data_IF_345685450146
#
_entry.id   IF_345685450146
#
_cell.length_a   1.000
_cell.length_b   1.000
_cell.length_c   1.000
_cell.angle_alpha   90.00
_cell.angle_beta   90.00
_cell.angle_gamma   90.00
#
_symmetry.space_group_name_H-M   'P 1'
#
loop_
_entity.id
_entity.type
_entity.pdbx_description
1 polymer ?
#
# COMPACT_ATOMS: atom_id res chain seq x y z
N UNK A 1 -29.84 -7.98 10.71
CA UNK A 1 -31.12 -7.45 9.25
C UNK A 1 -29.80 -7.63 8.06
N UNK A 2 -30.00 -7.81 7.08
CA UNK A 2 -28.75 -8.22 6.16
C UNK A 2 -28.38 -7.21 5.55
N UNK A 3 -26.87 -6.79 5.92
CA UNK A 3 -25.68 -6.20 5.49
C UNK A 3 -25.89 -5.68 4.01
N UNK A 4 -25.87 -6.60 3.41
CA UNK A 4 -26.36 -6.27 1.91
C UNK A 4 -27.61 -5.75 1.78
N UNK A 5 -28.56 -6.16 2.13
CA UNK A 5 -29.69 -5.18 1.85
C UNK A 5 -29.71 -3.62 1.60
N UNK A 6 -29.01 -2.87 2.99
CA UNK A 6 -28.93 -1.93 3.15
C UNK A 6 -28.44 -1.32 2.18
N UNK A 7 -26.94 -1.99 1.29
CA UNK A 7 -26.83 -0.93 0.28
C UNK A 7 -27.34 -1.02 -0.83
N UNK A 8 -28.64 -1.38 -0.96
CA UNK A 8 -29.62 -1.29 -2.47
C UNK A 8 -30.90 -0.52 -1.91
N UNK A 9 -31.18 -0.70 -0.65
CA UNK A 9 -32.48 0.39 -0.31
C UNK A 9 -32.14 1.61 0.09
N UNK A 10 -31.33 2.04 1.06
CA UNK A 10 -30.80 3.18 1.44
C UNK A 10 -30.39 4.32 0.77
N UNK A 11 -30.94 5.46 0.76
CA UNK A 11 -30.29 7.01 0.01
C UNK A 11 -28.65 6.95 0.07
N UNK A 12 -28.81 7.29 -1.33
CA UNK A 12 -27.11 7.33 -1.78
C UNK A 12 -26.29 7.75 -0.79
N UNK A 13 -26.64 9.40 -0.72
CA UNK A 13 -25.90 10.22 0.30
C UNK A 13 -25.55 9.80 1.62
N UNK A 14 -26.80 8.95 2.37
CA UNK A 14 -26.03 8.57 3.87
C UNK A 14 -25.34 7.19 3.61
N UNK A 15 -25.33 6.58 2.78
CA UNK A 15 -24.24 5.36 2.44
C UNK A 15 -23.43 6.01 1.99
N UNK A 16 -22.72 6.84 1.20
CA UNK A 16 -21.64 7.98 1.03
C UNK A 16 -20.97 8.74 2.27
N UNK A 17 -22.03 9.36 3.40
CA UNK A 17 -21.29 9.54 4.44
C UNK A 17 -20.73 8.57 5.41
N UNK A 18 -21.59 7.63 5.53
CA UNK A 18 -21.53 6.04 6.44
C UNK A 18 -20.02 5.30 5.94
N UNK A 19 -19.85 5.29 4.70
CA UNK A 19 -18.72 4.62 4.29
C UNK A 19 -17.22 5.89 3.93
N UNK A 20 -17.30 6.68 3.20
CA UNK A 20 -16.12 7.90 3.41
C UNK A 20 -15.88 8.82 4.76
N UNK A 21 -16.69 8.89 5.89
CA UNK A 21 -16.46 9.23 6.99
C UNK A 21 -15.09 8.53 7.80
N UNK A 22 -15.20 7.25 7.87
CA UNK A 22 -14.47 6.05 8.34
C UNK A 22 -13.23 6.20 7.59
N UNK A 23 -13.36 6.30 5.94
CA UNK A 23 -12.20 6.36 4.89
C UNK A 23 -11.19 7.37 5.13
N UNK A 24 -11.88 8.64 5.31
CA UNK A 24 -11.42 10.03 5.34
C UNK A 24 -10.50 10.00 6.42
N UNK A 25 -10.70 9.57 8.19
CA UNK A 25 -10.54 9.66 8.85
C UNK A 25 -9.35 8.27 8.68
N UNK A 26 -9.26 7.63 8.62
CA UNK A 26 -8.01 6.81 8.25
C UNK A 26 -7.06 7.23 7.40
N UNK A 27 -7.12 8.24 6.74
CA UNK A 27 -6.49 8.44 5.68
C UNK A 27 -5.29 9.86 6.18
N UNK A 28 -6.28 10.75 7.24
CA UNK A 28 -5.68 11.44 8.10
C UNK A 28 -4.85 11.10 8.92
N UNK A 29 -5.49 10.06 9.71
CA UNK A 29 -4.43 9.34 10.65
C UNK A 29 -3.11 8.82 10.22
N UNK A 30 -3.15 8.39 8.99
CA UNK A 30 -2.42 7.65 8.26
C UNK A 30 -0.98 8.88 7.59
N UNK A 31 -1.85 10.00 6.97
CA UNK A 31 -0.69 11.42 6.70
C UNK A 31 -0.23 11.60 7.87
N UNK A 32 -0.85 12.02 9.03
CA UNK A 32 -0.39 12.25 10.48
C UNK A 32 0.71 11.36 10.89
N UNK A 33 0.88 10.12 10.75
CA UNK A 33 1.85 9.11 11.20
C UNK A 33 2.82 9.56 10.71
N UNK A 34 2.90 9.69 8.74
CA UNK A 34 3.88 9.64 7.95
C UNK A 34 4.62 10.73 8.57
N UNK A 35 4.07 12.41 8.93
CA UNK A 35 4.27 13.81 9.29
C UNK A 35 5.46 13.30 10.68
N UNK A 36 4.50 12.86 11.12
CA UNK A 36 5.31 12.58 12.77
C UNK A 36 6.48 11.70 12.69
N UNK A 37 6.54 10.72 12.04
CA UNK A 37 7.73 9.51 11.59
C UNK A 37 9.06 10.56 10.79
N UNK A 38 8.36 11.75 9.78
CA UNK A 38 9.90 12.42 9.56
C UNK A 38 9.49 13.21 10.23
N UNK A 39 9.14 14.07 11.59
CA UNK A 39 9.93 14.93 12.20
C UNK A 39 10.81 13.62 13.26
N UNK A 40 10.20 13.18 14.07
CA UNK A 40 11.11 11.70 14.54
C UNK A 40 12.45 11.66 14.13
N UNK A 41 12.37 11.41 12.92
CA UNK A 41 13.95 10.61 12.50
C UNK A 41 14.72 12.03 11.98
N UNK A 42 13.64 13.17 11.44
CA UNK A 42 14.54 14.16 11.13
C UNK A 42 14.78 14.94 12.71
N UNK A 43 14.31 15.06 13.74
CA UNK A 43 15.11 15.07 14.94
C UNK A 43 16.33 13.86 15.18
N UNK A 44 16.05 12.97 15.33
CA UNK A 44 16.86 11.99 16.19
C UNK A 44 18.11 11.39 15.05
N UNK A 45 17.87 11.31 13.92
CA UNK A 45 19.08 10.99 12.94
C UNK A 45 19.68 12.48 11.94
N UNK A 46 19.17 13.20 11.88
CA UNK A 46 19.03 14.67 11.46
C UNK A 46 18.82 14.59 10.01
N UNK A 47 19.92 15.14 9.19
CA UNK A 47 19.30 15.56 7.82
C UNK A 47 19.77 14.47 6.67
N UNK A 48 20.79 13.39 7.16
CA UNK A 48 21.17 12.54 6.91
C UNK A 48 20.41 11.47 6.88
N UNK A 49 19.22 11.01 8.17
CA UNK A 49 18.24 10.23 8.04
C UNK A 49 17.27 10.67 6.76
N UNK A 50 16.94 11.65 7.40
CA UNK A 50 15.66 12.07 5.93
C UNK A 50 16.20 11.92 4.48
N UNK A 51 17.50 12.45 4.06
CA UNK A 51 17.89 11.84 2.84
C UNK A 51 17.94 10.31 2.83
N UNK A 52 17.64 9.59 3.66
CA UNK A 52 18.18 8.09 3.57
C UNK A 52 16.90 7.59 3.03
N UNK A 53 15.45 8.29 3.89
CA UNK A 53 13.99 8.00 3.60
C UNK A 53 14.15 8.30 2.11
N UNK A 54 14.41 9.88 1.53
CA UNK A 54 13.94 10.02 0.27
C UNK A 54 14.90 9.30 -0.99
N UNK A 55 16.12 8.60 -0.83
CA UNK A 55 16.42 7.75 -1.70
C UNK A 55 16.00 6.27 -1.43
N UNK A 56 15.43 5.98 -0.91
CA UNK A 56 14.34 5.16 -1.11
C UNK A 56 13.05 4.86 -1.33
N UNK A 57 12.88 5.93 -1.48
CA UNK A 57 11.25 6.18 -1.62
C UNK A 57 10.57 5.80 -2.72
N UNK A 58 11.60 5.67 -3.93
CA UNK A 58 11.35 4.96 -5.48
C UNK A 58 11.19 3.86 -5.71
N UNK A 59 11.89 2.95 -4.49
CA UNK A 59 11.84 1.83 -4.30
C UNK A 59 10.56 1.32 -3.83
N UNK A 60 9.95 2.07 -2.72
CA UNK A 60 8.63 2.01 -1.84
C UNK A 60 8.10 2.17 -2.97
N UNK A 61 7.88 3.31 -3.96
CA UNK A 61 7.02 3.67 -5.00
C UNK A 61 6.23 2.31 -5.70
N UNK A 62 7.75 1.48 -6.10
CA UNK A 62 7.43 0.50 -7.17
C UNK A 62 6.62 -0.60 -6.44
N UNK A 63 7.21 -1.06 -5.13
CA UNK A 63 6.33 -1.47 -4.08
C UNK A 63 4.64 -1.47 -4.15
N UNK A 64 4.74 -0.26 -3.52
CA UNK A 64 2.86 0.05 -3.39
C UNK A 64 2.65 -0.38 -4.80
N UNK A 65 3.24 0.35 -6.52
CA UNK A 65 2.71 -0.18 -7.27
C UNK A 65 2.38 -1.41 -7.54
N UNK A 66 2.89 -2.50 -7.18
CA UNK A 66 2.34 -3.57 -7.62
C UNK A 66 1.79 -4.13 -6.59
N UNK A 67 1.60 -3.75 -5.38
CA UNK A 67 0.80 -3.89 -4.45
C UNK A 67 -0.64 -3.53 -4.80
N UNK A 68 -0.90 -2.10 -5.16
CA UNK A 68 -1.92 -1.63 -5.90
C UNK A 68 -2.52 -2.23 -6.87
N UNK A 69 -1.31 -3.01 -7.89
CA UNK A 69 -2.09 -3.51 -9.35
C UNK A 69 -2.78 -4.67 -8.57
N UNK A 70 -2.10 -5.63 -7.94
CA UNK A 70 -2.87 -6.84 -7.24
C UNK A 70 -4.25 -7.09 -6.44
N UNK A 71 -3.88 -5.80 -5.55
CA UNK A 71 -5.07 -6.00 -4.50
C UNK A 71 -6.10 -4.80 -4.81
N UNK A 72 -6.30 -3.70 -6.09
CA UNK A 72 -6.95 -2.65 -6.38
C UNK A 72 -7.50 -3.57 -7.52
N UNK A 73 -7.07 -4.11 -8.32
CA UNK A 73 -6.93 -5.34 -9.61
C UNK A 73 -8.18 -6.23 -9.10
N UNK A 74 -7.57 -6.99 -8.04
CA UNK A 74 -8.34 -8.40 -7.90
C UNK A 74 -9.88 -7.98 -7.17
N UNK A 75 -9.82 -6.81 -6.53
CA UNK A 75 -11.15 -6.19 -5.70
C UNK A 75 -11.87 -5.71 -6.64
N UNK A 76 -11.66 -5.20 -7.63
CA UNK A 76 -12.34 -4.49 -8.92
C UNK A 76 -12.79 -6.42 -9.23
N UNK A 77 -12.28 -7.07 -10.17
CA UNK A 77 -12.64 -8.30 -10.51
C UNK A 77 -13.72 -9.15 -9.93
N UNK A 78 -13.45 -9.19 -7.97
CA UNK A 78 -14.36 -9.63 -7.58
C UNK A 78 -15.79 -8.93 -7.36
N UNK A 79 -15.55 -7.36 -7.33
CA UNK A 79 -16.67 -6.52 -7.23
C UNK A 79 -17.70 -6.77 -8.62
N UNK A 80 -17.38 -6.79 -9.89
CA UNK A 80 -17.84 -7.22 -11.00
C UNK A 80 -18.34 -8.94 -11.16
N UNK A 81 -17.93 -9.92 -10.44
CA UNK A 81 -18.49 -11.05 -10.45
C UNK A 81 -19.37 -11.46 -9.54
N UNK A 82 -19.18 -10.79 -8.17
CA UNK A 82 -20.12 -10.40 -7.38
C UNK A 82 -21.59 -10.06 -8.24
N UNK A 83 -21.23 -8.73 -8.79
CA UNK A 83 -22.27 -7.94 -9.72
C UNK A 83 -23.58 -9.20 -10.48
N UNK A 84 -22.33 -9.76 -11.20
CA UNK A 84 -23.21 -10.66 -12.09
C UNK A 84 -23.12 -12.42 -11.47
N UNK A 85 -23.53 -12.22 -10.16
CA UNK A 85 -23.85 -13.10 -9.24
C UNK A 85 -23.30 -14.45 -9.18
N UNK A 86 -21.83 -14.63 -9.70
CA UNK A 86 -21.07 -15.55 -9.45
C UNK A 86 -20.07 -15.80 -8.46
N UNK A 87 -20.54 -15.64 -7.45
CA UNK A 87 -19.90 -16.14 -6.01
C UNK A 87 -18.77 -16.55 -6.35
N UNK A 88 -18.83 -18.21 -6.72
CA UNK A 88 -17.81 -19.29 -6.90
C UNK A 88 -16.57 -18.53 -7.63
N UNK A 89 -16.47 -17.92 -8.49
CA UNK A 89 -15.63 -17.05 -9.69
C UNK A 89 -15.40 -16.01 -8.57
N UNK A 90 -15.78 -15.14 -7.81
CA UNK A 90 -15.30 -14.43 -6.89
C UNK A 90 -14.50 -14.75 -5.87
N UNK A 91 -15.08 -15.55 -5.52
CA UNK A 91 -13.80 -17.10 -4.24
C UNK A 91 -12.59 -17.02 -4.96
N UNK A 92 -12.82 -17.62 -5.67
CA UNK A 92 -11.34 -18.07 -7.10
C UNK A 92 -10.26 -17.23 -7.32
N UNK A 93 -11.08 -15.93 -7.62
CA UNK A 93 -10.39 -14.35 -7.98
C UNK A 93 -9.91 -13.98 -6.57
N UNK A 94 -10.77 -14.26 -5.07
CA UNK A 94 -10.22 -13.57 -3.57
C UNK A 94 -8.88 -14.89 -3.43
N UNK A 95 -8.84 -15.90 -3.56
CA UNK A 95 -7.90 -16.86 -3.45
C UNK A 95 -6.49 -16.25 -4.12
N UNK A 96 -6.97 -16.55 -5.58
CA UNK A 96 -5.84 -16.60 -6.40
C UNK A 96 -5.13 -14.93 -6.66
N UNK A 97 -6.05 -13.77 -6.08
CA UNK A 97 -5.36 -12.53 -5.72
C UNK A 97 -4.60 -12.71 -4.52
N UNK A 98 -4.80 -13.23 -3.48
CA UNK A 98 -4.26 -13.21 -2.05
C UNK A 98 -3.07 -13.94 -2.16
N UNK A 99 -2.99 -15.02 -2.96
CA UNK A 99 -1.52 -15.94 -3.32
C UNK A 99 -0.55 -15.22 -4.31
N UNK A 100 -0.96 -14.44 -5.02
CA UNK A 100 -0.38 -13.79 -6.14
C UNK A 100 0.53 -12.22 -5.21
N UNK A 101 -0.42 -11.90 -4.50
CA UNK A 101 -0.23 -10.62 -3.66
C UNK A 101 1.39 -11.16 -2.77
N UNK A 102 1.31 -12.68 -2.09
CA UNK A 102 2.37 -12.73 -1.32
C UNK A 102 3.19 -13.24 -1.86
N UNK A 103 2.78 -13.94 -3.11
CA UNK A 103 4.14 -14.37 -4.21
C UNK A 103 5.06 -13.08 -3.93
N UNK A 104 4.37 -11.93 -5.07
CA UNK A 104 5.00 -11.01 -5.57
C UNK A 104 5.48 -10.21 -4.67
N UNK A 105 5.00 -10.10 -3.20
CA UNK A 105 5.58 -9.80 -2.35
C UNK A 105 6.93 -10.24 -1.47
N UNK A 106 6.90 -11.58 -1.45
CA UNK A 106 8.15 -12.38 -1.53
C UNK A 106 9.28 -12.39 -2.49
N UNK A 107 8.65 -12.36 -3.73
CA UNK A 107 9.60 -11.76 -4.48
C UNK A 107 10.33 -10.48 -4.79
N UNK A 108 9.31 -9.03 -4.34
CA UNK A 108 10.13 -8.22 -4.32
C UNK A 108 10.88 -8.10 -2.92
N UNK A 109 10.72 -8.70 -1.93
CA UNK A 109 11.60 -8.51 -0.95
C UNK A 109 12.84 -9.22 -0.87
N UNK A 110 12.73 -10.10 -1.46
CA UNK A 110 14.14 -10.98 -2.06
C UNK A 110 15.24 -10.03 -2.85
N UNK A 111 14.58 -9.63 -4.23
CA UNK A 111 15.01 -8.51 -5.24
C UNK A 111 15.53 -7.32 -4.24
N UNK A 112 14.47 -6.95 -3.02
CA UNK A 112 14.81 -5.73 -2.89
C UNK A 112 16.00 -5.66 -1.80
N UNK A 113 16.19 -6.86 -1.02
CA UNK A 113 17.36 -6.89 -0.48
C UNK A 113 18.82 -7.55 -1.26
N UNK A 114 18.70 -8.38 -1.90
CA UNK A 114 19.91 -8.65 -2.92
C UNK A 114 20.60 -7.57 -3.23
N UNK A 115 19.43 -6.56 -4.50
CA UNK A 115 19.83 -5.19 -4.67
C UNK A 115 19.63 -4.25 -4.32
N UNK A 116 19.57 -4.66 -3.03
CA UNK A 116 19.50 -2.65 -1.92
C UNK A 116 20.76 -2.11 -2.69
N UNK A 117 22.03 -2.23 -1.86
CA UNK A 117 22.85 -1.45 -2.17
C UNK A 117 23.59 -0.81 -3.94
N UNK A 118 22.96 -1.51 -4.66
CA UNK A 118 23.29 -1.09 -6.22
C UNK A 118 22.30 -0.37 -6.63
N UNK A 119 20.74 -0.89 -6.03
CA UNK A 119 19.26 0.30 -6.39
C UNK A 119 19.96 1.28 -5.80
N UNK A 120 20.52 1.40 -4.34
CA UNK A 120 20.32 2.76 -3.39
C UNK A 120 21.34 3.95 -4.15
N UNK A 121 22.73 3.29 -4.55
CA UNK A 121 23.21 3.90 -5.62
C UNK A 121 22.66 4.10 -6.93
N UNK A 122 22.47 3.59 -7.38
CA UNK A 122 21.46 4.13 -9.05
C UNK A 122 20.64 5.40 -8.28
N UNK A 123 19.91 5.30 -7.31
CA UNK A 123 18.94 6.33 -7.09
C UNK A 123 19.54 7.56 -6.03
N UNK A 124 20.67 7.35 -6.06
CA UNK A 124 21.56 9.06 -5.64
C UNK A 124 22.18 8.49 -4.10
N UNK A 125 22.38 7.60 -3.31
CA UNK A 125 22.55 7.14 -2.29
C UNK A 125 24.79 7.47 -2.47
N UNK A 126 25.03 9.03 -1.68
CA UNK A 126 26.42 9.28 -1.85
C UNK A 126 26.81 8.10 -0.48
N UNK A 127 28.30 7.82 -0.41
CA UNK A 127 28.54 6.94 0.68
C UNK A 127 28.16 7.15 2.09
N UNK A 128 27.91 8.39 2.32
CA UNK A 128 27.67 8.90 3.54
C UNK A 128 26.02 8.91 4.07
N UNK A 129 25.38 8.51 3.01
CA UNK A 129 23.77 8.19 2.83
C UNK A 129 23.42 6.46 3.24
N UNK A 130 24.34 5.77 2.60
CA UNK A 130 24.14 4.03 2.41
C UNK A 130 24.21 3.60 3.47
N UNK A 131 24.41 4.06 4.81
CA UNK A 131 24.60 3.22 5.94
C UNK A 131 22.77 3.47 6.44
N UNK A 132 22.31 4.84 6.80
CA UNK A 132 21.18 5.05 6.52
C UNK A 132 19.79 4.69 5.96
N UNK A 133 20.25 4.17 4.78
CA UNK A 133 19.34 3.55 3.81
C UNK A 133 19.48 2.32 3.40
N UNK A 134 20.20 1.86 4.17
CA UNK A 134 20.52 0.22 3.84
C UNK A 134 19.65 -0.40 5.24
N UNK A 135 20.03 0.21 6.51
CA UNK A 135 18.73 -0.16 7.30
C UNK A 135 17.49 -0.39 7.29
#
# INVERSE_FOLDING_TARGET
MNHSMQLGEEKVLKLLLKFSIPAIIGMIVNALYNVVDRIFIGNSVGSLGIAGITIGFPIMLVMMACAMLIGIGSTSLISIKLGEQKKEEAELIMGNGMVLLILISILLSIFGLVFLNPLLKIFGASDAVLPYASE
#
